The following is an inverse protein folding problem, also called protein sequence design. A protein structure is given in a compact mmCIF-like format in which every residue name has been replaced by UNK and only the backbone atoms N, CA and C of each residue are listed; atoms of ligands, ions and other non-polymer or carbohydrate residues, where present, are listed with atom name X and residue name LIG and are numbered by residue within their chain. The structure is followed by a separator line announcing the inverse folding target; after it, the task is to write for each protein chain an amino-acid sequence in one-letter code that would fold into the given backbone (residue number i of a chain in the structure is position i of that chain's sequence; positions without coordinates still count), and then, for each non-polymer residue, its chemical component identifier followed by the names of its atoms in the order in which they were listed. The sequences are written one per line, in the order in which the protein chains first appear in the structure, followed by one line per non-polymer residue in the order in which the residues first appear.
data_IF_856458166779
#
_entry.id   IF_856458166779
#
_cell.length_a   1.000
_cell.length_b   1.000
_cell.length_c   1.000
_cell.angle_alpha   90.00
_cell.angle_beta   90.00
_cell.angle_gamma   90.00
#
_symmetry.space_group_name_H-M   'P 1'
#
loop_
_entity.id
_entity.type
_entity.pdbx_description
1 polymer ?
#
# COMPACT_ATOMS: atom_id res chain seq x y z
N UNK A 1 35.69 12.52 26.14
CA UNK A 1 33.98 12.91 25.50
C UNK A 1 33.77 11.57 24.31
N UNK A 2 33.51 10.47 24.78
CA UNK A 2 32.89 9.25 24.30
C UNK A 2 32.13 9.85 22.56
N UNK A 3 33.16 10.10 21.30
CA UNK A 3 32.09 10.13 20.42
C UNK A 3 30.92 9.05 20.27
N UNK A 4 29.96 8.89 20.61
CA UNK A 4 28.46 8.27 19.74
C UNK A 4 29.06 7.33 18.16
N UNK A 5 29.66 6.96 18.04
CA UNK A 5 30.08 6.05 16.78
C UNK A 5 29.13 5.87 15.87
N UNK A 6 28.71 6.65 14.62
CA UNK A 6 27.28 6.74 13.79
C UNK A 6 27.31 5.33 13.73
N UNK A 7 25.81 4.49 13.62
CA UNK A 7 25.96 3.38 13.13
C UNK A 7 26.02 3.32 11.50
N UNK A 8 26.81 2.20 11.51
CA UNK A 8 26.62 2.06 9.82
C UNK A 8 25.40 2.40 8.92
N UNK A 9 25.22 2.83 7.65
CA UNK A 9 23.76 3.13 6.66
C UNK A 9 23.53 1.12 6.61
N UNK A 10 24.12 0.74 6.50
CA UNK A 10 23.69 -0.35 6.01
C UNK A 10 22.90 -1.11 7.43
N UNK A 11 22.97 -0.86 8.72
CA UNK A 11 22.81 -1.46 9.87
C UNK A 11 21.32 -0.41 9.95
N UNK A 12 21.33 0.57 9.78
CA UNK A 12 19.96 1.25 9.72
C UNK A 12 19.25 1.19 8.59
N UNK A 13 19.75 0.81 7.39
CA UNK A 13 18.58 -0.09 6.33
C UNK A 13 18.30 -1.41 7.06
N UNK A 14 18.75 -1.69 7.65
CA UNK A 14 18.14 -3.42 7.74
C UNK A 14 17.22 -3.46 9.01
N UNK A 15 17.77 -2.03 9.78
CA UNK A 15 16.33 -2.20 10.86
C UNK A 15 15.22 -1.46 10.62
N UNK A 16 15.21 -0.42 9.52
CA UNK A 16 14.20 0.36 8.82
C UNK A 16 13.54 -0.69 8.03
N UNK A 17 14.02 -1.55 7.61
CA UNK A 17 13.74 -2.70 6.78
C UNK A 17 12.63 -3.79 7.54
N UNK A 18 13.02 -3.05 8.65
CA UNK A 18 11.98 -4.75 9.73
C UNK A 18 10.59 -3.99 9.63
N UNK A 19 10.16 -1.88 10.14
CA UNK A 19 9.67 -1.47 10.08
C UNK A 19 8.21 -1.92 9.26
N UNK A 20 7.05 -1.86 10.08
CA UNK A 20 5.91 -1.67 9.13
C UNK A 20 5.86 -0.24 7.95
N UNK A 21 5.42 -0.44 6.44
CA UNK A 21 5.47 0.50 5.47
C UNK A 21 4.28 1.62 6.00
N UNK A 22 3.43 1.76 6.81
CA UNK A 22 2.82 3.15 7.33
C UNK A 22 4.14 3.31 8.81
N UNK A 23 4.84 3.10 9.04
CA UNK A 23 5.97 3.46 10.22
C UNK A 23 6.96 4.08 9.06
N UNK A 24 7.57 3.34 7.60
CA UNK A 24 8.62 4.08 7.00
C UNK A 24 7.72 5.63 6.50
N UNK A 25 6.70 5.58 6.05
CA UNK A 25 6.32 6.51 5.41
C UNK A 25 6.78 8.04 6.31
N UNK A 26 5.91 7.43 7.67
CA UNK A 26 6.14 8.72 8.78
C UNK A 26 7.97 9.05 8.67
N UNK A 27 8.96 7.91 8.88
CA UNK A 27 10.52 8.23 8.95
C UNK A 27 11.29 8.98 7.82
N UNK A 28 10.29 8.89 6.50
CA UNK A 28 10.54 9.65 5.67
C UNK A 28 10.56 11.31 6.01
N UNK A 29 9.38 11.83 6.85
CA UNK A 29 9.09 12.94 7.63
C UNK A 29 10.27 13.43 8.44
N UNK A 30 11.21 13.19 8.61
CA UNK A 30 11.87 12.37 9.75
C UNK A 30 13.02 14.15 9.66
N UNK A 31 13.93 13.81 8.04
CA UNK A 31 14.63 14.60 7.62
C UNK A 31 14.54 14.35 6.35
N UNK A 32 15.49 14.88 5.50
CA UNK A 32 15.65 15.36 4.15
C UNK A 32 17.08 13.65 3.77
N UNK A 33 17.68 13.36 4.42
CA UNK A 33 18.50 12.46 4.78
C UNK A 33 17.91 11.15 4.81
N UNK A 34 16.54 10.92 5.41
CA UNK A 34 15.88 9.38 5.92
C UNK A 34 15.05 9.64 4.67
N UNK A 35 14.57 10.65 4.33
CA UNK A 35 13.90 10.97 3.31
C UNK A 35 14.44 10.05 1.73
N UNK A 36 15.68 11.01 1.56
CA UNK A 36 16.68 9.86 0.78
C UNK A 36 16.81 8.58 0.60
N UNK A 37 17.23 8.03 1.65
CA UNK A 37 17.43 6.66 2.02
C UNK A 37 16.28 5.98 1.66
N UNK A 38 15.38 5.96 2.25
CA UNK A 38 14.03 5.13 1.98
C UNK A 38 13.24 5.36 0.91
N UNK A 39 13.52 6.28 -0.04
CA UNK A 39 13.32 6.62 -1.70
C UNK A 39 14.19 5.60 -1.97
N UNK A 40 15.21 5.39 -1.86
CA UNK A 40 16.20 4.37 -3.01
C UNK A 40 15.62 3.11 -3.73
N UNK A 41 15.78 2.95 -4.40
CA UNK A 41 15.15 1.18 -5.14
C UNK A 41 15.64 0.15 -4.35
N UNK A 42 16.73 0.08 -4.49
CA UNK A 42 17.44 -1.12 -3.25
C UNK A 42 16.82 -1.13 -1.73
N UNK A 43 16.30 -0.02 -1.20
CA UNK A 43 15.18 -0.01 -0.05
C UNK A 43 14.08 -0.26 -0.09
N UNK A 44 13.18 -0.36 -1.04
CA UNK A 44 12.08 -0.01 -1.47
C UNK A 44 11.79 -1.74 -1.76
N UNK A 45 13.19 -2.38 -2.74
CA UNK A 45 12.73 -3.80 -3.11
C UNK A 45 13.28 -4.88 -1.33
N UNK A 46 13.97 -4.32 -0.52
CA UNK A 46 14.43 -5.22 0.46
C UNK A 46 13.12 -4.91 1.06
N UNK A 47 12.71 -3.65 1.16
CA UNK A 47 11.85 -3.84 2.15
C UNK A 47 10.03 -4.17 1.92
N UNK A 48 10.21 -4.32 0.43
CA UNK A 48 9.02 -5.01 0.08
C UNK A 48 9.19 -6.73 0.46
N UNK A 49 10.01 -7.35 -0.18
CA UNK A 49 10.91 -8.63 -0.30
C UNK A 49 10.61 -8.85 1.86
N UNK A 50 10.53 -8.27 2.24
CA UNK A 50 11.08 -8.71 4.16
C UNK A 50 9.32 -8.52 4.40
N UNK A 51 8.36 -7.47 3.74
CA UNK A 51 6.78 -7.30 3.76
C UNK A 51 6.02 -8.85 3.50
N UNK A 52 6.63 -9.44 2.47
CA UNK A 52 5.68 -10.71 2.31
C UNK A 52 5.86 -12.08 3.42
N UNK A 53 7.43 -12.12 3.88
CA UNK A 53 7.74 -12.92 4.91
C UNK A 53 7.52 -12.78 6.35
N UNK A 54 7.18 -11.14 6.60
CA UNK A 54 6.44 -10.43 7.70
C UNK A 54 4.96 -10.09 7.40
N UNK A 55 4.42 -10.73 6.73
CA UNK A 55 2.73 -9.99 6.75
C UNK A 55 2.44 -9.14 8.02
N UNK A 56 2.31 -7.74 7.56
CA UNK A 56 1.76 -6.82 8.39
C UNK A 56 0.54 -7.08 8.08
N UNK A 57 -0.68 -7.66 8.60
CA UNK A 57 -2.00 -7.99 8.36
C UNK A 57 -2.92 -6.98 8.27
N UNK A 58 -3.01 -6.36 6.91
CA UNK A 58 -3.44 -5.26 6.92
C UNK A 58 -5.14 -5.45 5.46
N UNK A 59 -6.13 -5.23 5.68
CA UNK A 59 -7.17 -6.06 5.12
C UNK A 59 -7.66 -4.20 4.44
N UNK A 60 -8.00 -4.27 3.24
CA UNK A 60 -8.70 -3.41 2.50
C UNK A 60 -9.40 -4.16 1.82
N UNK A 61 -10.59 -3.01 2.32
CA UNK A 61 -12.01 -3.89 1.47
C UNK A 61 -13.07 -2.80 1.32
N UNK A 62 -14.14 -2.70 0.38
CA UNK A 62 -15.46 -2.37 0.05
C UNK A 62 -16.42 -2.57 0.70
N UNK A 63 -16.96 -2.16 1.59
CA UNK A 63 -18.73 -2.19 1.84
C UNK A 63 -19.58 -2.10 0.97
N UNK A 64 -20.75 -2.74 1.22
CA UNK A 64 -22.18 -2.72 0.71
C UNK A 64 -22.38 -0.83 -0.28
N UNK A 65 -22.16 -0.15 0.60
CA UNK A 65 -22.37 1.33 0.64
C UNK A 65 -21.05 1.98 0.01
N UNK A 66 -20.60 1.10 -1.02
CA UNK A 66 -19.51 1.22 -2.37
C UNK A 66 -18.45 2.07 -1.08
N UNK A 67 -18.44 2.68 0.15
CA UNK A 67 -16.87 3.10 1.17
C UNK A 67 -15.62 1.81 0.90
N UNK A 68 -14.54 2.26 0.63
CA UNK A 68 -13.95 1.79 1.35
C UNK A 68 -13.17 1.60 2.59
N UNK A 69 -12.63 1.02 3.44
CA UNK A 69 -11.69 0.85 4.69
C UNK A 69 -10.68 0.00 4.11
N UNK A 70 -9.80 0.51 5.70
CA UNK A 70 -8.26 -0.13 5.94
C UNK A 70 -8.60 -0.73 7.63
N UNK A 71 -8.05 -1.77 7.70
CA UNK A 71 -8.02 -2.42 9.38
C UNK A 71 -7.05 -3.27 9.06
N UNK A 72 -5.84 -3.18 10.26
CA UNK A 72 -5.15 -4.45 10.73
C UNK A 72 -5.59 -5.97 10.87
N UNK A 73 -5.56 -6.67 10.39
CA UNK A 73 -5.38 -8.21 10.92
C UNK A 73 -4.87 -8.55 11.90
N UNK A 74 -5.36 -9.49 12.92
CA UNK A 74 -5.23 -9.99 13.34
C UNK A 74 -5.31 -11.65 12.77
N UNK A 75 -4.21 -12.50 12.26
CA UNK A 75 -4.64 -14.23 12.24
C UNK A 75 -3.94 -14.89 13.33
N UNK A 76 -4.63 -14.98 14.18
CA UNK A 76 -4.62 -16.35 15.38
C UNK A 76 -4.13 -17.39 14.74
N UNK A 77 -2.50 -17.22 14.75
CA UNK A 77 -1.85 -19.13 14.36
C UNK A 77 -2.81 -20.24 14.56
N UNK A 78 -3.44 -19.96 16.38
CA UNK A 78 -3.90 -21.40 16.69
C UNK A 78 -5.46 -21.80 16.34
N UNK A 79 -6.08 -21.16 15.68
CA UNK A 79 -7.47 -20.61 15.20
C UNK A 79 -7.77 -20.73 13.41
N UNK A 80 -7.55 -21.91 13.12
CA UNK A 80 -6.86 -21.98 11.65
C UNK A 80 -8.02 -21.63 10.29
N UNK A 81 -8.88 -20.93 11.03
CA UNK A 81 -10.19 -20.25 10.51
C UNK A 81 -11.01 -19.06 10.96
N UNK A 82 -10.01 -18.51 11.87
CA UNK A 82 -10.95 -17.00 12.30
C UNK A 82 -9.83 -15.76 12.15
N UNK A 83 -10.26 -15.42 11.20
CA UNK A 83 -10.19 -13.89 10.35
C UNK A 83 -10.49 -12.83 11.80
N UNK A 84 -9.71 -12.10 12.33
CA UNK A 84 -10.29 -10.77 13.26
C UNK A 84 -9.74 -9.63 12.86
N UNK A 85 -10.66 -8.63 12.91
CA UNK A 85 -10.15 -7.49 13.15
C UNK A 85 -9.46 -7.18 14.21
N UNK A 86 -8.14 -6.54 14.47
CA UNK A 86 -7.66 -5.73 15.66
C UNK A 86 -8.04 -4.86 15.97
N UNK A 87 -8.18 -3.85 15.24
CA UNK A 87 -8.47 -2.47 15.37
C UNK A 87 -10.20 -2.53 14.81
N UNK A 88 -10.85 -1.20 14.97
CA UNK A 88 -12.19 -1.08 14.44
C UNK A 88 -11.29 -0.16 12.98
N UNK A 89 -12.41 -0.70 11.36
CA UNK A 89 -11.69 -0.32 10.31
C UNK A 89 -11.83 1.26 9.95
N UNK A 90 -10.63 1.51 9.36
CA UNK A 90 -10.77 3.41 8.92
C UNK A 90 -10.69 3.14 7.98
N UNK A 91 -12.08 4.09 7.55
CA UNK A 91 -12.68 4.90 6.00
C UNK A 91 -11.96 5.27 5.47
N UNK A 92 -10.99 5.00 4.21
CA UNK A 92 -10.54 5.36 3.72
C UNK A 92 -11.48 6.69 2.74
N UNK A 93 -10.91 7.68 2.52
CA UNK A 93 -11.17 9.30 2.38
C UNK A 93 -10.14 10.21 1.07
N UNK A 94 -10.45 10.16 0.29
CA UNK A 94 -9.90 10.70 -1.15
C UNK A 94 -10.84 12.18 -1.38
N UNK A 95 -9.78 13.06 -1.13
CA UNK A 95 -10.04 14.26 -1.40
C UNK A 95 -10.21 14.78 -2.86
N UNK A 96 -11.37 15.21 -3.34
CA UNK A 96 -11.50 15.29 -4.76
C UNK A 96 -12.29 14.17 -5.39
N UNK A 97 -12.58 13.00 -4.76
CA UNK A 97 -12.99 12.20 -5.45
C UNK A 97 -14.53 11.48 -5.25
N UNK A 98 -15.53 10.85 -5.72
CA UNK A 98 -16.98 10.12 -5.32
C UNK A 98 -16.58 9.59 -4.03
N UNK A 99 -15.45 8.90 -3.96
CA UNK A 99 -15.20 7.39 -2.57
C UNK A 99 -16.34 6.85 -2.83
N UNK A 100 -16.93 6.68 -4.05
CA UNK A 100 -17.82 5.26 -4.44
C UNK A 100 -17.52 4.82 -5.32
N UNK A 101 -16.60 3.42 -4.35
CA UNK A 101 -15.77 2.16 -5.30
C UNK A 101 -16.88 0.98 -5.46
N UNK A 102 -16.48 0.27 -6.85
CA UNK A 102 -17.06 -0.66 -7.28
C UNK A 102 -15.95 -1.93 -6.60
N UNK A 103 -15.58 -1.99 -7.10
CA UNK A 103 -14.17 -3.82 -6.77
C UNK A 103 -13.12 -3.00 -7.17
N UNK A 104 -11.99 -3.57 -5.78
CA UNK A 104 -10.96 -4.15 -6.46
C UNK A 104 -10.55 -4.73 -6.98
N UNK A 105 -9.95 -4.48 -8.24
CA UNK A 105 -9.16 -5.59 -9.48
C UNK A 105 -8.12 -6.05 -9.30
N UNK A 106 -7.04 -5.35 -8.97
CA UNK A 106 -5.51 -5.94 -8.57
C UNK A 106 -4.64 -5.47 -7.51
N UNK A 107 -4.13 -6.18 -7.09
CA UNK A 107 -2.88 -5.33 -6.07
C UNK A 107 -1.73 -5.62 -6.33
N UNK A 108 -0.82 -4.72 -6.44
CA UNK A 108 0.73 -5.09 -6.84
C UNK A 108 1.55 -4.48 -5.80
N UNK A 109 2.35 -4.55 -4.73
CA UNK A 109 2.96 -4.11 -3.96
C UNK A 109 3.00 -3.17 -3.20
N UNK A 110 1.59 -3.32 -2.72
CA UNK A 110 0.74 -2.46 -1.85
C UNK A 110 0.21 -1.25 -2.61
N UNK A 111 0.03 -0.92 -3.95
CA UNK A 111 -0.80 -0.48 -4.97
C UNK A 111 -2.12 -1.02 -5.10
N UNK A 112 -3.43 -0.47 -5.08
CA UNK A 112 -4.82 -1.20 -5.50
C UNK A 112 -4.61 -0.57 -7.04
N UNK A 113 -5.53 -1.39 -8.23
CA UNK A 113 -6.19 -0.80 -8.83
C UNK A 113 -7.55 -1.15 -8.97
N UNK A 114 -8.50 0.02 -8.65
CA UNK A 114 -9.92 0.02 -8.72
C UNK A 114 -10.72 0.59 -9.26
N UNK A 115 -11.98 0.53 -9.66
CA UNK A 115 -12.54 0.84 -10.19
C UNK A 115 -14.22 1.68 -9.50
N UNK A 116 -14.02 2.64 -9.88
CA UNK A 116 -15.37 3.78 -9.77
C UNK A 116 -16.54 2.73 -9.86
N UNK A 117 -18.06 3.76 -9.63
CA UNK A 117 -19.42 2.91 -9.86
C UNK A 117 -19.50 3.96 -11.14
N UNK A 118 -18.48 4.44 -11.63
CA UNK A 118 -18.82 4.96 -13.75
C UNK A 118 -17.67 4.52 -14.39
N UNK A 119 -16.79 3.46 -13.44
CA UNK A 119 -16.36 2.31 -14.26
C UNK A 119 -14.89 3.23 -15.12
N UNK A 120 -14.26 4.29 -14.31
CA UNK A 120 -13.13 4.98 -14.38
C UNK A 120 -12.49 3.86 -13.35
N UNK A 121 -11.32 3.78 -13.95
CA UNK A 121 -9.97 3.04 -13.01
C UNK A 121 -8.67 4.37 -12.63
N UNK A 122 -8.45 3.82 -11.10
CA UNK A 122 -7.89 4.67 -10.72
C UNK A 122 -6.73 3.43 -9.29
N UNK A 123 -5.65 4.25 -9.68
CA UNK A 123 -4.07 3.06 -8.91
C UNK A 123 -4.35 3.99 -7.57
N UNK A 124 -4.29 3.14 -6.53
CA UNK A 124 -4.31 3.86 -4.92
C UNK A 124 -3.30 3.60 -4.26
N UNK A 125 -2.77 4.18 -3.34
CA UNK A 125 -2.08 3.74 -2.66
C UNK A 125 -2.95 3.95 -0.86
N UNK A 126 -3.23 3.01 -0.47
CA UNK A 126 -3.69 2.99 1.15
C UNK A 126 -3.20 3.65 2.30
N UNK A 127 -1.62 3.68 1.79
CA UNK A 127 -0.97 4.07 2.57
C UNK A 127 -0.36 5.56 3.18
N UNK A 128 -0.50 5.54 1.88
CA UNK A 128 0.17 7.41 1.26
C UNK A 128 -1.42 8.19 0.79
N UNK A 129 -2.53 7.27 0.94
CA UNK A 129 -3.29 8.38 0.13
C UNK A 129 -3.59 9.02 -0.89
N UNK A 130 -2.53 8.71 -1.64
CA UNK A 130 -2.15 8.91 -2.85
C UNK A 130 -2.91 7.86 -3.98
N UNK A 131 -3.99 8.69 -4.76
CA UNK A 131 -4.53 7.95 -6.03
C UNK A 131 -4.39 8.78 -7.49
N UNK A 132 -4.29 7.98 -8.43
CA UNK A 132 -4.60 8.29 -9.86
C UNK A 132 -5.45 7.94 -10.80
N UNK A 133 -5.83 8.79 -11.47
CA UNK A 133 -6.79 8.20 -12.38
C UNK A 133 -5.64 7.91 -13.64
N UNK A 134 -6.39 6.03 -14.16
CA UNK A 134 -5.27 5.33 -14.68
C UNK A 134 -6.05 5.99 -16.22
N UNK A 135 -5.46 6.61 -17.46
CA UNK A 135 -5.71 7.47 -18.31
C UNK A 135 -6.34 6.29 -19.71
N UNK A 136 -7.57 6.67 -20.00
CA UNK A 136 -8.02 5.77 -21.23
C UNK A 136 -6.69 5.40 -22.47
N UNK A 137 -6.94 4.47 -22.39
CA UNK A 137 -5.66 4.09 -23.36
C UNK A 137 -6.21 4.73 -24.87
N UNK A 138 -5.32 5.17 -25.84
CA UNK A 138 -6.10 6.28 -27.08
C UNK A 138 -6.15 5.76 -27.74
N UNK A 139 -6.49 4.10 -28.05
CA UNK A 139 -6.68 3.41 -28.78
C UNK A 139 -8.02 2.34 -27.95
N UNK A 140 -8.92 2.10 -28.31
CA UNK A 140 -9.79 1.00 -27.80
C UNK A 140 -9.14 0.06 -28.98
N UNK A 141 -8.46 -1.46 -28.29
CA UNK A 141 -8.39 -2.66 -28.71
C UNK A 141 -9.62 -3.30 -29.11
N UNK A 142 -10.25 -3.27 -30.11
CA UNK A 142 -11.32 -3.53 -30.91
C UNK A 142 -11.29 -5.06 -31.11
N UNK A 143 -11.89 -5.77 -29.85
CA UNK A 143 -12.47 -6.74 -29.49
C UNK A 143 -12.62 -8.03 -30.93
N UNK A 144 -13.06 -7.39 -31.86
CA UNK A 144 -13.04 -7.70 -33.29
C UNK A 144 -11.88 -7.87 -33.95
N UNK A 145 -10.85 -7.44 -33.46
CA UNK A 145 -9.91 -7.84 -34.14
C UNK A 145 -8.24 -8.50 -33.37
N UNK A 146 -8.98 -9.55 -32.80
CA UNK A 146 -8.02 -10.40 -33.11
C UNK A 146 -7.73 -11.48 -33.87
N UNK A 147 -6.65 -10.77 -34.41
CA UNK A 147 -5.90 -11.22 -35.64
C UNK A 147 -5.77 -12.46 -36.18
N UNK A 148 -6.04 -13.12 -36.63
CA UNK A 148 -5.93 -14.19 -37.79
C UNK A 148 -4.51 -14.78 -37.91
#
# INVERSE_FOLDING_TARGET
MRSYSNLPEEIIVDILSCLPAKSIGVCRCVSKTWRALLCRPEFIRTHLRRSVIRPQEWLTFIEWDHSMFCAPLRIAHHLFDKITLSLPPTKLIFPDHSNRWSWVHASCNGLLLVYDGQGKKFVLNPITKEIREVPRPPFRLDPSKSVN
#
